data_IF_078233531762
#
_entry.id   IF_078233531762
#
_cell.length_a   1.000
_cell.length_b   1.000
_cell.length_c   1.000
_cell.angle_alpha   90.00
_cell.angle_beta   90.00
_cell.angle_gamma   90.00
#
_symmetry.space_group_name_H-M   'P 1'
#
loop_
_entity.id
_entity.type
_entity.pdbx_description
1 polymer ?
#
# COMPACT_ATOMS: atom_id res chain seq x y z
N UNK A 1 -10.73 -21.76 -10.74
CA UNK A 1 -10.85 -21.33 -8.82
C UNK A 1 -9.14 -20.35 -9.36
N UNK A 2 -9.60 -19.18 -8.76
CA UNK A 2 -8.42 -18.16 -9.13
C UNK A 2 -7.66 -18.09 -8.12
N UNK A 3 -6.08 -18.21 -8.67
CA UNK A 3 -5.15 -18.53 -7.91
C UNK A 3 -4.36 -16.56 -7.36
N UNK A 4 -5.19 -16.23 -6.03
CA UNK A 4 -4.53 -14.50 -6.19
C UNK A 4 -2.78 -14.89 -4.97
N UNK A 5 -2.30 -14.47 -6.31
CA UNK A 5 -0.93 -14.62 -6.05
C UNK A 5 -0.78 -13.03 -5.16
N UNK A 6 -0.04 -13.27 -4.08
CA UNK A 6 0.06 -12.62 -3.11
C UNK A 6 2.26 -12.67 -2.81
N UNK A 7 2.70 -12.30 -3.89
CA UNK A 7 4.46 -11.77 -3.41
C UNK A 7 4.25 -10.90 -2.07
N UNK A 8 4.68 -11.97 -0.75
CA UNK A 8 4.96 -11.35 0.53
C UNK A 8 7.13 -10.87 0.35
N UNK A 9 6.91 -9.28 0.51
CA UNK A 9 8.31 -8.78 0.73
C UNK A 9 8.62 -8.97 2.12
N UNK A 10 9.48 -9.66 3.03
CA UNK A 10 10.25 -9.43 4.09
C UNK A 10 11.08 -7.96 4.69
N UNK A 11 9.87 -6.78 4.66
CA UNK A 11 10.98 -6.19 5.41
C UNK A 11 9.31 -5.50 6.44
N UNK A 12 9.82 -5.74 7.75
CA UNK A 12 8.89 -6.40 8.60
C UNK A 12 8.09 -5.04 9.33
N UNK A 13 7.60 -4.14 8.23
CA UNK A 13 6.17 -3.79 8.76
C UNK A 13 5.47 -3.12 7.41
N UNK A 14 5.48 -3.52 6.47
CA UNK A 14 4.92 -3.28 5.28
C UNK A 14 4.40 -4.71 5.04
N UNK A 15 3.15 -4.82 4.69
CA UNK A 15 2.38 -6.32 4.74
C UNK A 15 1.92 -6.27 3.51
N UNK A 16 0.82 -5.75 2.74
CA UNK A 16 0.28 -5.95 1.57
C UNK A 16 -0.64 -5.29 0.86
N UNK A 17 -0.16 -5.54 -0.23
CA UNK A 17 -0.54 -4.67 -1.50
C UNK A 17 -1.80 -5.23 -2.23
N UNK A 18 -3.32 -4.82 -1.69
CA UNK A 18 -4.51 -4.95 -2.29
C UNK A 18 -4.73 -4.59 -3.27
N UNK A 19 -5.25 -4.96 -4.95
CA UNK A 19 -5.58 -4.33 -5.73
C UNK A 19 -7.25 -4.73 -6.18
N UNK A 20 -8.10 -3.76 -5.65
CA UNK A 20 -9.71 -3.88 -6.10
C UNK A 20 -10.32 -3.60 -7.13
N UNK A 21 -9.99 -4.48 -8.04
CA UNK A 21 -10.49 -3.75 -9.06
C UNK A 21 -12.51 -3.73 -9.21
N UNK A 22 -12.78 -4.15 -8.48
CA UNK A 22 -14.05 -4.06 -8.33
C UNK A 22 -14.51 -2.64 -8.05
N UNK A 23 -14.01 -2.30 -6.92
CA UNK A 23 -14.06 -0.96 -6.59
C UNK A 23 -13.40 0.24 -7.13
N UNK A 24 -12.54 -0.26 -7.81
CA UNK A 24 -11.46 0.70 -8.72
C UNK A 24 -10.68 0.92 -7.48
N UNK A 25 -9.99 0.40 -6.39
CA UNK A 25 -9.18 0.98 -5.61
C UNK A 25 -7.78 0.07 -5.28
N UNK A 26 -6.79 0.97 -4.34
CA UNK A 26 -5.40 -0.13 -4.43
C UNK A 26 -5.35 0.62 -2.74
N UNK A 27 -5.45 -0.75 -2.05
CA UNK A 27 -5.19 -0.88 -0.60
C UNK A 27 -3.94 -1.68 0.12
N UNK A 28 -3.43 -0.40 0.95
CA UNK A 28 -2.23 -0.68 1.56
C UNK A 28 -2.54 -0.97 3.10
N UNK A 29 -2.27 -2.33 3.74
CA UNK A 29 -2.39 -3.16 4.80
C UNK A 29 -0.96 -3.21 5.36
N UNK A 30 -0.97 -2.66 6.48
CA UNK A 30 0.06 -2.59 7.31
C UNK A 30 0.40 -3.90 8.84
N UNK A 31 0.92 -4.73 9.07
CA UNK A 31 0.95 -5.66 10.32
C UNK A 31 0.52 -4.61 11.60
N UNK A 32 1.67 -3.72 11.78
CA UNK A 32 2.01 -2.22 12.79
C UNK A 32 1.30 -1.17 12.23
N UNK A 33 0.92 -0.62 13.43
CA UNK A 33 1.47 0.86 12.64
C UNK A 33 2.42 1.51 11.86
N UNK A 34 2.30 2.08 10.94
CA UNK A 34 2.98 2.32 10.15
C UNK A 34 3.98 3.56 11.20
N UNK A 35 5.10 4.35 10.71
CA UNK A 35 5.99 5.06 11.08
C UNK A 35 5.35 6.46 11.04
N UNK A 36 6.06 7.27 11.51
CA UNK A 36 5.13 8.68 10.97
C UNK A 36 5.39 9.20 10.15
N UNK A 37 6.51 8.84 9.65
CA UNK A 37 7.42 9.13 8.32
C UNK A 37 6.69 8.43 7.08
N UNK A 38 5.92 7.17 7.35
CA UNK A 38 5.76 6.50 6.59
C UNK A 38 4.43 6.90 6.15
N UNK A 39 3.31 7.61 7.42
CA UNK A 39 1.82 7.55 7.46
C UNK A 39 1.91 9.43 6.27
N UNK A 40 3.12 10.21 6.82
CA UNK A 40 3.14 11.41 6.20
C UNK A 40 3.57 10.76 4.51
N UNK A 41 4.54 10.05 3.93
CA UNK A 41 4.76 9.73 2.81
C UNK A 41 3.45 9.33 2.04
N UNK A 42 2.67 8.29 2.89
CA UNK A 42 1.53 7.83 2.01
C UNK A 42 0.13 9.05 2.12
N UNK A 43 0.24 9.87 2.79
CA UNK A 43 -0.40 10.87 2.47
C UNK A 43 -0.01 11.80 1.38
N UNK A 44 1.02 11.98 1.70
CA UNK A 44 1.82 13.00 -0.01
C UNK A 44 1.34 12.15 -1.34
N UNK A 45 1.49 10.92 -1.71
CA UNK A 45 1.29 9.84 -2.47
C UNK A 45 -0.15 9.65 -2.78
N UNK A 46 -1.50 10.41 -1.94
CA UNK A 46 -2.56 10.57 -2.28
C UNK A 46 -3.19 9.05 -2.10
N UNK A 47 -3.09 8.82 -0.33
CA UNK A 47 -3.73 7.47 0.26
C UNK A 47 -4.27 8.13 0.97
N UNK A 48 -5.54 7.86 2.09
CA UNK A 48 -5.70 8.06 2.69
C UNK A 48 -6.37 7.10 3.91
N UNK A 49 -6.10 7.33 5.06
CA UNK A 49 -6.88 5.74 6.12
C UNK A 49 -8.20 6.11 6.30
N UNK A 50 -8.63 4.71 6.28
CA UNK A 50 -9.58 4.28 6.74
C UNK A 50 -10.01 4.17 7.94
N UNK A 51 -10.29 4.58 8.79
CA UNK A 51 -10.56 4.23 10.13
C UNK A 51 -11.39 2.97 10.40
N UNK A 52 -12.43 2.80 9.51
CA UNK A 52 -13.38 1.47 9.61
C UNK A 52 -12.89 0.37 9.04
N UNK A 53 -11.90 0.64 8.40
CA UNK A 53 -11.51 -0.55 7.72
C UNK A 53 -9.93 -1.06 7.59
N UNK A 54 -9.36 0.05 8.53
CA UNK A 54 -8.17 0.01 9.40
C UNK A 54 -6.69 -0.82 8.03
N UNK A 55 -6.99 -0.32 6.68
CA UNK A 55 -5.96 0.22 5.89
C UNK A 55 -6.21 1.54 4.94
N UNK A 56 -4.79 1.47 4.51
CA UNK A 56 -4.94 2.88 3.35
C UNK A 56 -5.38 2.61 2.21
N UNK A 57 -6.21 3.44 1.33
CA UNK A 57 -6.57 3.12 -0.16
C UNK A 57 -6.26 4.85 -0.28
N UNK A 58 -6.24 4.22 -1.63
CA UNK A 58 -6.14 5.42 -3.26
C UNK A 58 -7.03 5.15 -3.90
N UNK A 59 -7.31 5.67 -5.07
CA UNK A 59 -7.99 5.30 -6.08
C UNK A 59 -6.81 4.72 -7.17
N UNK A 60 -7.84 3.47 -8.16
CA UNK A 60 -6.47 2.60 -8.77
C UNK A 60 -6.78 3.21 -10.06
N UNK A 61 -5.52 4.19 -10.32
CA UNK A 61 -5.07 4.52 -11.63
C UNK A 61 -3.68 4.38 -12.15
N UNK A 62 -3.44 4.90 -13.04
CA UNK A 62 -1.82 4.63 -13.62
C UNK A 62 -0.78 4.98 -12.96
N UNK A 63 -0.86 6.50 -12.43
CA UNK A 63 -0.28 7.15 -12.23
C UNK A 63 -0.19 6.57 -10.23
N UNK A 64 -1.33 6.05 -9.33
CA UNK A 64 -0.96 5.66 -8.01
C UNK A 64 -0.43 4.02 -8.50
N UNK A 65 -0.11 3.38 -9.52
CA UNK A 65 0.31 2.30 -9.22
C UNK A 65 1.69 2.50 -9.47
N UNK A 66 1.91 3.57 -10.38
CA UNK A 66 3.88 4.12 -10.43
C UNK A 66 4.21 4.87 -9.56
N UNK A 67 3.26 5.15 -8.59
CA UNK A 67 3.86 5.68 -7.28
C UNK A 67 3.98 4.99 -6.40
N UNK A 68 2.83 3.59 -5.65
CA UNK A 68 3.45 2.41 -4.76
C UNK A 68 4.41 1.66 -5.82
N UNK A 69 4.62 1.67 -6.83
CA UNK A 69 5.96 1.04 -7.08
C UNK A 69 7.14 1.79 -6.58
N UNK A 70 7.06 3.10 -6.51
CA UNK A 70 8.29 3.62 -6.74
C UNK A 70 8.31 3.76 -5.12
N UNK A 71 7.59 4.02 -4.06
CA UNK A 71 7.42 3.61 -2.77
C UNK A 71 7.81 2.61 -1.83
N UNK A 72 7.47 0.89 -2.90
CA UNK A 72 7.96 0.09 -2.40
C UNK A 72 9.51 -0.49 -2.51
N UNK A 73 9.95 0.84 -3.77
CA UNK A 73 11.32 0.44 -3.64
C UNK A 73 12.50 1.18 -3.40
N UNK A 74 11.47 2.40 -2.80
CA UNK A 74 12.28 2.98 -1.76
C UNK A 74 12.24 2.68 -0.63
N UNK A 75 11.44 1.86 0.04
CA UNK A 75 11.11 1.27 1.04
C UNK A 75 12.01 -0.08 1.26
N UNK A 76 12.61 -1.68 0.07
CA UNK A 76 13.71 -1.74 0.09
C UNK A 76 14.97 -1.45 0.28
N UNK A 77 15.27 -0.26 -0.06
CA UNK A 77 16.58 0.29 -0.58
C UNK A 77 17.40 1.26 0.78
N UNK A 78 15.92 1.10 1.55
CA UNK A 78 16.27 1.94 2.76
C UNK A 78 16.27 1.34 4.32
N UNK A 79 15.66 0.11 4.12
CA UNK A 79 15.75 -1.32 5.05
C UNK A 79 16.93 -1.71 5.02
#
# INVERSE_FOLDING_TARGET
MARTACHLLENENFLKLLINRQNRELNLSFREKPPAHIRSHLRFIGFNWSRKKRYWHSYLNNIQVKRVRKFYKNLIKNG
#
